data_IF_759240546227
#
_entry.id   IF_759240546227
#
_cell.length_a   1.000
_cell.length_b   1.000
_cell.length_c   1.000
_cell.angle_alpha   90.00
_cell.angle_beta   90.00
_cell.angle_gamma   90.00
#
_symmetry.space_group_name_H-M   'P 1'
#
loop_
_entity.id
_entity.type
_entity.pdbx_description
1 polymer ?
#
# COMPACT_ATOMS: atom_id res chain seq x y z
N UNK A 1 -21.91 -3.20 -3.59
CA UNK A 1 -21.68 -1.21 -3.77
C UNK A 1 -20.31 -1.48 -3.89
N UNK A 2 -19.59 -1.04 -5.67
CA UNK A 2 -18.43 -1.57 -6.26
C UNK A 2 -18.08 0.55 -5.41
N UNK A 3 -16.46 0.46 -5.28
CA UNK A 3 -15.85 1.37 -5.31
C UNK A 3 -15.92 2.82 -6.38
N UNK A 4 -16.64 2.48 -7.46
CA UNK A 4 -16.58 3.05 -8.36
C UNK A 4 -18.08 3.50 -8.42
N UNK A 5 -19.10 2.93 -7.77
CA UNK A 5 -20.68 3.27 -7.81
C UNK A 5 -20.57 4.03 -6.49
N UNK A 6 -19.65 4.16 -5.72
CA UNK A 6 -19.32 4.79 -4.59
C UNK A 6 -18.46 6.50 -4.93
N UNK A 7 -17.26 6.36 -5.34
CA UNK A 7 -16.79 7.40 -6.20
C UNK A 7 -17.89 8.77 -7.13
N UNK A 8 -18.41 7.44 -8.21
CA UNK A 8 -19.45 7.92 -8.75
C UNK A 8 -21.05 9.19 -7.62
N UNK A 9 -21.12 8.55 -6.93
CA UNK A 9 -22.01 9.15 -5.92
C UNK A 9 -21.58 10.35 -5.40
N UNK A 10 -20.28 10.57 -4.70
CA UNK A 10 -19.85 11.32 -4.11
C UNK A 10 -19.55 12.36 -5.61
N UNK A 11 -18.83 12.18 -6.72
CA UNK A 11 -19.14 13.11 -7.35
C UNK A 11 -20.24 13.92 -8.04
N UNK A 12 -21.81 13.49 -7.78
CA UNK A 12 -23.10 14.12 -8.03
C UNK A 12 -23.33 14.75 -6.76
N UNK A 13 -22.66 14.78 -5.54
CA UNK A 13 -23.08 15.70 -4.56
C UNK A 13 -22.28 16.29 -4.03
N UNK A 14 -20.94 16.26 -4.46
CA UNK A 14 -19.86 17.10 -3.66
C UNK A 14 -19.26 17.57 -5.41
N UNK A 15 -18.35 19.17 -5.40
CA UNK A 15 -17.80 19.49 -6.18
C UNK A 15 -16.07 18.66 -6.36
N UNK A 16 -16.12 18.16 -7.48
CA UNK A 16 -14.81 17.38 -7.64
C UNK A 16 -13.52 18.00 -6.90
N UNK A 17 -13.05 19.62 -7.12
CA UNK A 17 -12.36 20.19 -6.55
C UNK A 17 -12.07 20.24 -4.97
N UNK A 18 -13.06 20.16 -4.54
CA UNK A 18 -13.45 20.40 -3.09
C UNK A 18 -13.41 18.59 -2.74
N UNK A 19 -13.51 17.62 -3.22
CA UNK A 19 -13.04 16.42 -2.79
C UNK A 19 -11.75 16.32 -2.99
N UNK A 20 -11.05 16.84 -4.24
CA UNK A 20 -9.53 16.95 -4.50
C UNK A 20 -8.81 17.51 -3.22
N UNK A 21 -9.03 18.97 -3.22
CA UNK A 21 -8.48 19.20 -1.72
C UNK A 21 -8.70 18.44 -0.20
N UNK A 22 -9.74 18.17 -0.32
CA UNK A 22 -9.55 17.22 0.99
C UNK A 22 -8.76 16.30 0.87
N UNK A 23 -8.99 15.43 -0.34
CA UNK A 23 -7.64 14.41 -0.19
C UNK A 23 -6.66 14.71 -0.14
N UNK A 24 -6.09 15.56 -0.93
CA UNK A 24 -4.63 16.13 -0.71
C UNK A 24 -4.54 16.76 1.11
N UNK A 25 -5.21 17.66 1.23
CA UNK A 25 -5.24 17.85 2.70
C UNK A 25 -4.53 16.49 3.97
N UNK A 26 -5.31 16.00 3.59
CA UNK A 26 -5.85 14.54 4.31
C UNK A 26 -4.00 13.63 3.94
N UNK A 27 -3.56 13.81 2.47
CA UNK A 27 -3.08 13.07 2.27
C UNK A 27 -1.36 13.65 2.92
N UNK A 28 -1.24 14.91 3.07
CA UNK A 28 -0.36 15.70 3.64
C UNK A 28 0.02 15.85 5.72
N UNK A 29 -1.39 15.70 6.11
CA UNK A 29 -1.75 15.85 7.49
C UNK A 29 -1.19 14.42 8.09
N UNK A 30 -1.49 13.21 7.07
CA UNK A 30 -1.81 12.10 8.07
C UNK A 30 -0.50 11.61 8.33
N UNK A 31 0.70 11.74 7.61
CA UNK A 31 2.09 11.06 7.93
C UNK A 31 2.41 12.15 8.80
N UNK A 32 1.77 13.25 9.22
CA UNK A 32 1.97 13.89 10.41
C UNK A 32 1.68 13.36 11.82
N UNK A 33 0.43 12.77 11.83
CA UNK A 33 -0.07 11.94 12.83
C UNK A 33 0.84 10.86 13.23
N UNK A 34 2.11 10.27 12.75
CA UNK A 34 3.60 9.85 13.39
C UNK A 34 2.36 8.06 13.70
N UNK A 35 1.50 7.74 13.16
CA UNK A 35 0.71 6.33 13.48
C UNK A 35 0.99 5.56 12.30
N UNK A 36 1.83 5.39 11.45
CA UNK A 36 2.69 4.70 10.43
C UNK A 36 3.72 4.06 10.70
N UNK A 37 3.79 2.51 9.84
CA UNK A 37 5.42 2.01 10.09
C UNK A 37 5.91 2.29 9.07
N UNK A 38 6.80 2.62 9.53
CA UNK A 38 8.31 2.79 8.44
C UNK A 38 8.34 1.78 7.62
N UNK A 39 9.19 1.85 6.91
CA UNK A 39 10.04 0.88 5.90
C UNK A 39 11.59 0.77 6.39
N UNK A 40 12.36 -0.35 5.86
CA UNK A 40 13.50 -0.87 6.23
C UNK A 40 14.43 0.83 5.40
N UNK A 41 13.54 1.33 4.05
CA UNK A 41 14.23 2.28 3.51
C UNK A 41 13.80 3.57 3.80
N UNK A 42 13.29 4.04 5.40
CA UNK A 42 13.24 5.03 6.21
C UNK A 42 11.42 5.86 5.53
N UNK A 43 10.83 4.82 4.43
CA UNK A 43 9.65 5.73 4.17
C UNK A 43 8.16 5.38 4.54
N UNK A 44 7.12 5.97 4.57
CA UNK A 44 5.92 5.43 5.06
C UNK A 44 5.38 4.60 4.22
N UNK A 45 5.54 4.26 2.46
CA UNK A 45 4.89 3.67 2.02
C UNK A 45 5.50 2.15 1.84
N UNK A 46 4.23 1.56 1.92
CA UNK A 46 4.56 0.10 1.48
C UNK A 46 4.08 -0.54 0.42
N UNK A 47 4.54 -1.36 -0.45
CA UNK A 47 4.13 -2.27 -1.87
C UNK A 47 3.94 -3.33 -1.22
N UNK A 48 2.42 -3.62 -1.83
CA UNK A 48 1.71 -5.06 -1.59
C UNK A 48 1.60 -5.60 -2.84
N UNK A 49 1.96 -6.77 -3.29
CA UNK A 49 1.05 -8.01 -4.49
C UNK A 49 -0.45 -8.31 -3.73
N UNK A 50 -1.16 -8.05 -4.65
CA UNK A 50 -2.28 -8.57 -5.04
C UNK A 50 -1.99 -10.19 -5.53
N UNK A 51 -2.20 -11.49 -4.90
CA UNK A 51 -2.29 -12.40 -4.95
C UNK A 51 -3.60 -12.56 -5.89
N UNK A 52 -3.46 -14.27 -6.66
CA UNK A 52 -4.88 -14.28 -7.40
C UNK A 52 -5.43 -13.64 -8.68
N UNK A 53 -5.00 -12.59 -8.91
CA UNK A 53 -4.87 -11.66 -10.13
C UNK A 53 -3.98 -12.11 -11.64
N UNK A 54 -4.63 -12.20 -12.78
CA UNK A 54 -4.15 -12.92 -13.61
C UNK A 54 -3.11 -12.18 -14.18
N UNK A 55 -3.14 -10.37 -13.79
CA UNK A 55 -2.17 -9.36 -13.88
C UNK A 55 -1.73 -9.23 -12.77
N UNK A 56 0.03 -8.91 -12.40
CA UNK A 56 0.24 -8.52 -11.22
C UNK A 56 -0.12 -7.30 -10.74
N UNK A 57 -0.78 -6.88 -9.99
CA UNK A 57 -1.25 -5.70 -9.52
C UNK A 57 -0.20 -5.41 -8.19
N UNK A 58 0.28 -4.33 -7.91
CA UNK A 58 0.61 -3.40 -6.99
C UNK A 58 -0.12 -2.55 -6.15
N UNK A 59 -0.59 -2.56 -4.80
CA UNK A 59 -0.96 -1.58 -4.34
C UNK A 59 0.15 -0.97 -3.59
N UNK A 60 -0.08 0.18 -3.17
CA UNK A 60 0.61 1.24 -2.20
C UNK A 60 -0.10 1.77 -1.26
N UNK A 61 0.31 1.72 0.09
CA UNK A 61 -0.40 2.39 1.18
C UNK A 61 0.64 2.08 2.40
N UNK A 62 -0.21 3.21 3.37
CA UNK A 62 0.85 3.02 4.77
C UNK A 62 0.11 2.12 5.67
N UNK A 63 0.92 1.32 6.82
CA UNK A 63 0.91 0.43 7.35
C UNK A 63 0.68 0.87 8.53
N UNK A 64 -0.57 0.65 9.10
CA UNK A 64 -0.35 1.15 10.74
C UNK A 64 0.07 0.35 11.86
N UNK A 65 0.92 0.61 12.46
CA UNK A 65 1.26 -0.21 13.35
C UNK A 65 1.28 -0.91 14.63
N UNK A 66 -0.26 -0.13 15.27
CA UNK A 66 -1.19 -0.46 15.64
C UNK A 66 -2.62 -0.22 15.71
N UNK A 67 -3.44 -0.93 14.76
CA UNK A 67 -4.47 -0.47 14.17
C UNK A 67 -5.67 -0.62 15.49
N UNK A 68 -5.85 -1.64 16.32
CA UNK A 68 -6.42 -1.30 17.62
C UNK A 68 -7.06 -0.17 18.47
N UNK A 69 -5.37 0.37 18.77
CA UNK A 69 -5.76 1.63 19.75
C UNK A 69 -5.89 2.60 18.70
N UNK A 70 -4.88 2.58 17.40
CA UNK A 70 -5.26 3.99 16.80
C UNK A 70 -6.46 3.88 16.36
N UNK A 71 -7.50 3.35 16.13
CA UNK A 71 -8.83 2.69 15.15
C UNK A 71 -9.71 2.97 16.05
N UNK A 72 -9.05 2.49 17.48
CA UNK A 72 -10.79 2.51 18.59
C UNK A 72 -11.71 0.98 18.59
N UNK A 73 -10.56 0.42 17.99
CA UNK A 73 -11.57 -0.91 17.93
C UNK A 73 -10.77 -2.35 18.72
N UNK A 74 -12.43 -2.99 18.72
CA UNK A 74 -12.68 -4.39 19.70
C UNK A 74 -11.62 -5.00 19.00
N UNK A 75 -11.81 -5.44 18.21
CA UNK A 75 -11.25 -6.78 17.48
C UNK A 75 -10.64 -6.04 15.77
N UNK A 76 -9.35 -7.14 15.35
CA UNK A 76 -9.42 -6.98 14.00
C UNK A 76 -9.54 -8.05 12.92
N UNK A 77 -10.10 -7.72 11.78
CA UNK A 77 -10.84 -8.70 10.84
C UNK A 77 -9.51 -10.03 10.85
N UNK A 78 -9.74 -11.24 10.27
CA UNK A 78 -8.68 -11.77 9.88
C UNK A 78 -7.68 -11.50 8.63
N UNK A 79 -6.65 -11.78 8.43
CA UNK A 79 -5.39 -11.16 7.82
C UNK A 79 -6.12 -11.25 6.60
N UNK A 80 -6.16 -10.09 5.69
CA UNK A 80 -6.30 -10.60 3.89
C UNK A 80 -5.65 -11.67 3.16
N UNK A 81 -6.23 -12.53 2.98
CA UNK A 81 -5.35 -14.25 2.39
C UNK A 81 -4.58 -13.40 0.87
N UNK A 82 -5.16 -12.69 0.51
CA UNK A 82 -4.72 -11.75 -1.24
C UNK A 82 -3.74 -10.26 -1.06
N UNK A 83 -2.71 -9.84 0.00
CA UNK A 83 -2.10 -9.42 -0.05
C UNK A 83 -1.49 -9.81 1.04
N UNK A 84 0.32 -9.55 -0.04
CA UNK A 84 1.18 -9.64 0.46
C UNK A 84 2.42 -8.60 0.37
N UNK A 85 2.45 -8.45 1.46
CA UNK A 85 3.82 -7.03 1.43
C UNK A 85 4.81 -7.63 0.67
N UNK A 86 4.87 -6.49 -0.47
CA UNK A 86 6.84 -6.51 -1.15
C UNK A 86 7.40 -6.63 0.15
N UNK A 87 7.79 -7.54 1.03
CA UNK A 87 9.10 -7.34 1.44
C UNK A 87 10.80 -6.44 0.65
N UNK A 88 10.43 -5.24 0.41
CA UNK A 88 11.69 -4.91 -0.34
C UNK A 88 12.57 -5.49 0.24
N UNK A 89 13.24 -6.48 -0.79
CA UNK A 89 14.10 -7.60 -0.84
C UNK A 89 15.55 -6.68 -0.89
N UNK A 90 16.78 -7.01 -0.05
CA UNK A 90 18.06 -6.18 -0.40
C UNK A 90 18.54 -6.55 -1.48
N UNK A 91 19.12 -5.69 -2.09
CA UNK A 91 19.12 -5.86 -4.00
C UNK A 91 19.59 -6.86 -4.29
N UNK A 92 19.06 -7.59 -5.47
CA UNK A 92 19.60 -8.50 -6.10
C UNK A 92 19.67 -7.90 -7.70
N UNK A 93 21.16 -7.40 -8.08
CA UNK A 93 21.42 -7.16 -8.65
C UNK A 93 21.40 -8.48 -9.89
N UNK A 94 20.37 -8.28 -10.49
CA UNK A 94 20.22 -9.48 -11.77
C UNK A 94 20.71 -9.10 -12.98
N UNK A 95 22.31 -9.06 -12.95
CA UNK A 95 23.23 -9.13 -14.02
C UNK A 95 22.85 -10.44 -14.78
N UNK A 96 22.11 -10.83 -15.15
CA UNK A 96 22.45 -12.28 -15.93
C UNK A 96 23.32 -12.11 -16.86
N UNK A 97 24.62 -13.20 -16.76
CA UNK A 97 25.64 -12.72 -17.55
C UNK A 97 26.82 -14.34 -17.07
N UNK A 98 26.06 -15.65 -17.02
CA UNK A 98 27.06 -16.81 -16.97
C UNK A 98 27.45 -16.88 -18.24
N UNK A 99 28.57 -17.08 -18.79
CA UNK A 99 29.09 -17.73 -19.76
C UNK A 99 29.59 -19.05 -19.53
N UNK A 100 29.43 -20.65 -19.52
CA UNK A 100 29.60 -21.91 -18.69
C UNK A 100 31.11 -22.29 -18.89
N UNK A 101 31.73 -22.57 -17.80
CA UNK A 101 32.63 -23.88 -17.64
C UNK A 101 34.74 -23.03 -17.85
N UNK A 102 34.77 -23.63 -16.22
CA UNK A 102 36.33 -24.87 -16.19
C UNK A 102 35.94 -24.61 -14.87
N UNK A 103 36.02 -26.43 -14.39
CA UNK A 103 36.64 -26.17 -12.99
C UNK A 103 37.69 -26.91 -13.44
N UNK A 104 38.87 -26.72 -13.00
CA UNK A 104 40.07 -27.43 -12.51
C UNK A 104 40.98 -26.40 -12.02
#
# INVERSE_FOLDING_TARGET
>A
MSCIDFFKAMRMVFDPEEIFKVMCDLCRAYPALGIHKMTAAKKNIWTYRLQGEKREHKLNGMLISDPLTVLDLNALPEANPLLMAETSMPGTNNNSGVPPGKIF
#
